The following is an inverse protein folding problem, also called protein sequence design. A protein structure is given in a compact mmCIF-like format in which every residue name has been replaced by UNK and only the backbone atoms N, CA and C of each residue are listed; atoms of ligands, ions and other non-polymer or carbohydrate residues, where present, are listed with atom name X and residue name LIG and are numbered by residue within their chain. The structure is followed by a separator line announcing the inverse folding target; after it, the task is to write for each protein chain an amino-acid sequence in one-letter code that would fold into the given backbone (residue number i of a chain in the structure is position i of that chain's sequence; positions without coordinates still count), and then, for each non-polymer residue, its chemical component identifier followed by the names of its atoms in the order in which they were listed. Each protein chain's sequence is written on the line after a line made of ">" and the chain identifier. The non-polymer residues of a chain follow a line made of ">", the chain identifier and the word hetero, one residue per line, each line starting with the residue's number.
data_IF_285862112011
#
_entry.id   IF_285862112011
#
_cell.length_a   1.000
_cell.length_b   1.000
_cell.length_c   1.000
_cell.angle_alpha   90.00
_cell.angle_beta   90.00
_cell.angle_gamma   90.00
#
_symmetry.space_group_name_H-M   'P 1'
#
loop_
_entity.id
_entity.type
_entity.pdbx_description
1 polymer ?
#
# COMPACT_ATOMS: atom_id res chain seq x y z
N UNK A 1 30.99 -10.33 -24.70
CA UNK A 1 30.43 -9.12 -24.76
C UNK A 1 28.31 -9.55 -24.72
N UNK A 2 28.58 -10.50 -25.98
CA UNK A 2 27.01 -10.80 -26.11
C UNK A 2 26.53 -11.28 -25.10
N UNK A 3 26.96 -12.30 -24.66
CA UNK A 3 26.41 -13.06 -23.50
C UNK A 3 25.77 -12.31 -22.40
N UNK A 4 26.77 -11.68 -21.76
CA UNK A 4 26.79 -10.60 -20.95
C UNK A 4 25.56 -9.58 -20.79
N UNK A 5 25.34 -9.10 -22.37
CA UNK A 5 24.05 -8.27 -22.74
C UNK A 5 23.03 -8.85 -22.29
N UNK A 6 22.74 -9.96 -23.10
CA UNK A 6 21.70 -11.12 -23.42
C UNK A 6 21.11 -11.25 -21.91
N UNK A 7 22.21 -11.84 -20.90
CA UNK A 7 21.73 -11.88 -19.33
C UNK A 7 21.46 -10.75 -19.12
N UNK A 8 21.77 -9.94 -18.83
CA UNK A 8 21.44 -8.40 -18.23
C UNK A 8 19.83 -8.38 -19.01
N UNK A 9 19.41 -8.11 -20.18
CA UNK A 9 18.37 -8.27 -20.78
C UNK A 9 17.02 -9.13 -20.13
N UNK A 10 17.67 -10.24 -19.76
CA UNK A 10 16.66 -11.50 -19.44
C UNK A 10 16.00 -10.83 -17.91
N UNK A 11 17.41 -10.71 -17.30
CA UNK A 11 17.02 -10.16 -15.86
C UNK A 11 16.42 -8.66 -15.77
N UNK A 12 16.42 -7.51 -16.47
CA UNK A 12 15.51 -6.44 -16.66
C UNK A 12 14.16 -7.17 -16.87
N UNK A 13 13.99 -7.73 -17.83
CA UNK A 13 12.55 -8.01 -18.52
C UNK A 13 12.18 -8.81 -17.00
N UNK A 14 13.14 -10.17 -15.93
CA UNK A 14 11.80 -10.59 -15.36
C UNK A 14 11.36 -9.59 -14.30
N UNK A 15 12.66 -8.42 -13.92
CA UNK A 15 12.39 -7.64 -13.09
C UNK A 15 11.14 -6.63 -13.20
N UNK A 16 10.97 -6.30 -14.44
CA UNK A 16 10.28 -5.79 -14.95
C UNK A 16 8.60 -6.55 -14.93
N UNK A 17 8.52 -7.60 -15.05
CA UNK A 17 7.53 -8.68 -14.81
C UNK A 17 7.28 -8.82 -13.51
N UNK A 18 7.98 -8.83 -12.75
CA UNK A 18 8.02 -8.89 -11.02
C UNK A 18 7.40 -7.79 -10.53
N UNK A 19 7.91 -6.63 -11.22
CA UNK A 19 6.88 -5.42 -10.90
C UNK A 19 6.02 -5.19 -11.07
N UNK A 20 5.52 -5.39 -12.28
CA UNK A 20 4.14 -5.26 -12.89
C UNK A 20 3.17 -6.54 -12.37
N UNK A 21 3.61 -7.64 -12.06
CA UNK A 21 2.99 -8.26 -11.14
C UNK A 21 2.63 -8.03 -10.01
N UNK A 22 3.80 -7.26 -9.17
CA UNK A 22 3.15 -6.76 -7.73
C UNK A 22 2.30 -5.52 -7.63
N UNK A 23 2.57 -4.97 -9.20
CA UNK A 23 2.05 -3.92 -9.08
C UNK A 23 0.38 -4.21 -8.91
N UNK A 24 -0.04 -5.08 -10.52
CA UNK A 24 -1.05 -5.83 -10.60
C UNK A 24 -1.80 -6.38 -9.41
N UNK A 25 -0.61 -6.95 -8.95
CA UNK A 25 -1.82 -7.20 -7.42
C UNK A 25 -1.68 -6.11 -6.32
N UNK A 26 -1.55 -5.17 -5.97
CA UNK A 26 -1.68 -4.08 -5.52
C UNK A 26 -2.87 -3.40 -6.30
N UNK A 27 -3.18 -3.49 -7.20
CA UNK A 27 -4.60 -2.85 -8.31
C UNK A 27 -5.88 -3.80 -7.99
N UNK A 28 -5.78 -5.09 -7.87
CA UNK A 28 -6.58 -6.25 -7.29
C UNK A 28 -7.01 -6.29 -5.79
N UNK A 29 -5.83 -6.29 -5.21
CA UNK A 29 -6.24 -6.91 -3.36
C UNK A 29 -5.44 -5.77 -2.46
N UNK A 30 -5.93 -4.29 -2.78
CA UNK A 30 -5.28 -2.78 -1.76
C UNK A 30 -5.63 -3.26 -0.97
N UNK A 31 -7.06 -3.60 -0.24
CA UNK A 31 -7.52 -4.06 1.10
C UNK A 31 -6.25 -4.70 1.89
N UNK A 32 -5.88 -5.83 1.13
CA UNK A 32 -4.92 -6.99 1.83
C UNK A 32 -3.78 -6.33 2.20
N UNK A 33 -3.43 -5.11 1.07
CA UNK A 33 -2.09 -3.94 1.42
C UNK A 33 -2.18 -3.24 2.40
N UNK A 34 -2.86 -2.99 2.85
CA UNK A 34 -3.21 -2.07 3.40
C UNK A 34 -3.19 -2.53 4.57
N UNK A 35 -3.82 -3.38 4.86
CA UNK A 35 -3.91 -4.20 6.47
C UNK A 35 -2.42 -4.91 6.15
N UNK A 36 -1.56 -5.42 5.40
CA UNK A 36 -0.45 -5.95 5.26
C UNK A 36 0.61 -4.81 5.83
N UNK A 37 0.47 -3.50 5.46
CA UNK A 37 1.14 -2.47 5.62
C UNK A 37 1.18 -1.83 7.01
N UNK A 38 -0.10 -1.87 7.03
CA UNK A 38 -0.60 -1.84 8.82
C UNK A 38 0.07 -2.85 10.09
N UNK A 39 -0.05 -3.97 9.60
CA UNK A 39 0.03 -5.08 10.71
C UNK A 39 1.92 -4.85 10.92
N UNK A 40 2.64 -4.40 9.70
CA UNK A 40 4.35 -4.71 9.99
C UNK A 40 4.24 -3.37 10.73
N UNK A 41 3.48 -2.13 10.24
CA UNK A 41 3.82 -1.27 10.72
C UNK A 41 3.81 -1.11 12.41
N UNK A 42 2.33 -1.65 12.90
CA UNK A 42 2.49 -2.03 14.04
C UNK A 42 2.91 -2.47 14.85
N UNK A 43 3.42 -3.88 14.06
CA UNK A 43 4.76 -4.46 14.74
C UNK A 43 5.93 -3.76 15.17
N UNK A 44 6.35 -3.16 14.30
CA UNK A 44 7.62 -2.31 14.02
C UNK A 44 7.37 -0.91 14.98
N UNK A 45 6.37 -0.21 15.24
CA UNK A 45 5.82 0.58 16.31
C UNK A 45 6.31 -0.20 17.38
N UNK A 46 5.12 -1.22 17.70
CA UNK A 46 5.55 -1.98 19.24
C UNK A 46 6.81 -1.95 19.93
N UNK A 47 7.61 -2.76 18.96
CA UNK A 47 9.53 -2.68 19.05
C UNK A 47 9.88 -1.34 19.77
N UNK A 48 9.57 -0.73 18.28
CA UNK A 48 10.17 0.67 18.98
C UNK A 48 9.85 2.00 19.62
N UNK A 49 8.71 1.74 19.70
CA UNK A 49 8.01 2.53 21.36
C UNK A 49 7.97 2.50 22.38
N UNK A 50 7.57 0.68 22.17
CA UNK A 50 7.61 0.32 23.54
C UNK A 50 8.48 -0.51 24.16
N UNK A 51 9.19 -0.75 23.37
CA UNK A 51 11.03 -1.89 23.42
C UNK A 51 9.97 -3.34 23.96
N UNK A 52 9.00 -3.51 23.22
CA UNK A 52 7.99 -4.79 23.03
C UNK A 52 9.58 -5.99 22.55
N UNK A 53 9.15 -7.05 23.22
CA UNK A 53 10.02 -8.49 22.61
C UNK A 53 9.66 -9.00 21.12
N UNK A 54 10.87 -8.70 19.96
CA UNK A 54 10.40 -9.30 18.88
C UNK A 54 9.65 -9.95 18.22
N UNK A 55 9.63 -10.55 19.16
CA UNK A 55 8.63 -12.25 18.82
C UNK A 55 6.97 -12.13 19.05
N UNK A 56 6.52 -10.82 19.94
CA UNK A 56 5.29 -10.40 20.58
C UNK A 56 5.00 -9.71 19.57
N UNK A 57 5.99 -8.67 18.72
CA UNK A 57 5.68 -7.46 18.02
C UNK A 57 5.99 -8.18 16.70
N UNK A 58 5.78 -9.45 16.14
CA UNK A 58 4.98 -9.84 15.45
C UNK A 58 3.70 -10.48 15.35
N UNK A 59 3.81 -11.21 16.62
CA UNK A 59 2.12 -11.39 17.13
C UNK A 59 1.52 -10.64 16.80
N UNK A 60 1.71 -9.38 17.63
CA UNK A 60 0.91 -8.00 17.56
C UNK A 60 0.47 -7.14 15.78
N UNK A 61 1.62 -7.71 14.98
CA UNK A 61 1.44 -7.27 14.02
C UNK A 61 0.45 -8.25 12.93
N UNK A 62 0.68 -9.34 13.52
CA UNK A 62 -0.72 -10.28 12.63
C UNK A 62 -1.97 -10.31 13.00
N UNK A 63 -1.87 -9.93 14.47
CA UNK A 63 -3.56 -9.39 14.85
C UNK A 63 -4.11 -8.12 14.57
N UNK A 64 -3.46 -7.19 14.65
CA UNK A 64 -3.53 -6.12 13.50
C UNK A 64 -3.98 -6.12 12.21
N UNK A 65 -3.15 -7.17 11.24
CA UNK A 65 -2.97 -7.02 9.89
C UNK A 65 -4.58 -8.06 9.67
N UNK A 66 -4.83 -9.25 10.19
CA UNK A 66 -6.62 -9.60 10.69
C UNK A 66 -7.44 -8.86 10.76
N UNK A 67 -7.11 -7.99 12.27
CA UNK A 67 -8.20 -7.17 12.84
C UNK A 67 -8.27 -6.22 11.43
N UNK A 68 -7.70 -5.05 11.23
CA UNK A 68 -7.86 -4.30 9.97
C UNK A 68 -8.48 -5.08 8.76
N UNK A 69 -7.58 -6.23 8.58
CA UNK A 69 -8.56 -6.97 7.13
C UNK A 69 -10.44 -7.04 7.16
N UNK A 70 -10.45 -7.68 8.35
CA UNK A 70 -11.90 -7.98 8.64
C UNK A 70 -12.41 -6.25 8.94
N UNK A 71 -12.03 -6.09 9.24
CA UNK A 71 -12.54 -4.43 9.38
C UNK A 71 -12.85 -3.61 8.01
N UNK A 72 -12.03 -3.73 6.90
CA UNK A 72 -12.38 -3.15 5.81
C UNK A 72 -13.32 -4.58 5.24
N UNK A 73 -13.06 -5.63 5.29
CA UNK A 73 -13.81 -6.43 4.40
C UNK A 73 -15.41 -5.83 4.78
N UNK A 74 -15.82 -5.04 5.68
CA UNK A 74 -17.33 -4.89 6.11
C UNK A 74 -17.69 -3.66 5.47
N UNK A 75 -19.04 -3.24 4.97
CA UNK A 75 -19.61 -1.86 4.58
C UNK A 75 -18.85 -0.62 5.42
N UNK A 76 -18.62 -0.42 6.48
CA UNK A 76 -18.55 0.19 7.53
C UNK A 76 -16.98 0.81 7.59
N UNK A 77 -16.23 -0.45 8.03
CA UNK A 77 -15.07 -0.52 7.71
C UNK A 77 -14.10 0.31 6.67
N UNK A 78 -14.96 -0.66 5.68
CA UNK A 78 -14.52 -0.32 4.21
C UNK A 78 -14.35 1.33 4.08
N UNK A 79 -15.43 1.84 3.90
CA UNK A 79 -15.82 3.28 3.94
C UNK A 79 -15.00 4.17 5.06
N UNK A 80 -14.59 3.57 6.38
CA UNK A 80 -13.53 4.81 7.10
C UNK A 80 -12.40 4.40 6.73
N UNK A 81 -11.78 3.12 6.97
CA UNK A 81 -10.31 2.64 6.56
C UNK A 81 -10.20 3.30 5.65
N UNK A 82 -10.48 2.40 4.35
CA UNK A 82 -9.84 2.69 2.66
C UNK A 82 -10.33 4.21 2.61
N UNK A 83 -11.15 4.84 2.98
CA UNK A 83 -11.33 6.60 3.13
C UNK A 83 -9.94 6.91 4.07
N UNK A 84 -9.76 6.33 5.23
CA UNK A 84 -8.39 7.10 5.41
C UNK A 84 -6.96 6.39 4.84
N UNK A 85 -6.85 5.56 4.16
CA UNK A 85 -5.73 5.24 3.87
C UNK A 85 -5.90 5.93 2.77
N UNK A 86 -6.93 6.46 1.50
CA UNK A 86 -6.84 7.35 0.49
C UNK A 86 -6.78 8.39 0.58
N UNK A 87 -6.68 8.95 1.73
CA UNK A 87 -6.24 10.05 2.04
C UNK A 87 -4.71 10.34 2.52
N UNK A 88 -4.14 9.04 3.59
CA UNK A 88 -3.03 9.06 4.06
C UNK A 88 -1.95 8.80 2.59
N UNK A 89 -2.79 8.05 1.58
CA UNK A 89 -1.53 7.87 0.24
C UNK A 89 -1.55 9.35 -0.58
N UNK A 90 -2.55 9.84 -0.43
CA UNK A 90 -2.95 11.36 -1.18
C UNK A 90 -1.82 12.27 -0.54
N UNK A 91 -1.93 12.07 1.05
CA UNK A 91 -1.27 13.45 1.85
C UNK A 91 0.45 12.83 1.23
N UNK A 92 0.88 11.73 1.28
CA UNK A 92 2.11 11.05 1.16
C UNK A 92 2.68 11.51 0.07
N UNK A 93 1.85 11.12 -1.36
CA UNK A 93 2.08 11.43 -2.72
C UNK A 93 2.00 13.31 -2.66
N UNK A 94 1.14 13.98 -2.33
CA UNK A 94 1.12 15.10 -2.50
C UNK A 94 2.40 15.86 -1.64
N UNK A 95 2.62 15.31 -0.50
CA UNK A 95 3.91 15.93 0.44
C UNK A 95 5.15 15.52 -0.59
N UNK A 96 5.27 14.53 -1.14
CA UNK A 96 6.49 14.04 -1.71
C UNK A 96 6.60 15.62 -2.61
N UNK A 97 5.62 15.43 -3.79
CA UNK A 97 5.87 16.41 -4.71
C UNK A 97 5.52 17.94 -4.79
N UNK A 98 4.86 18.04 -3.49
CA UNK A 98 5.11 19.72 -2.58
C UNK A 98 6.61 19.87 -2.42
N UNK A 99 7.44 18.61 -2.21
CA UNK A 99 8.64 19.10 -1.68
C UNK A 99 9.63 19.84 -2.69
N UNK A 100 9.28 19.45 -4.07
CA UNK A 100 10.18 20.31 -5.23
C UNK A 100 9.69 21.24 -5.12
N UNK A 101 8.99 22.36 -3.86
CA UNK A 101 8.95 23.76 -4.30
C UNK A 101 7.83 24.31 -4.93
N UNK A 102 6.68 23.41 -5.50
CA UNK A 102 5.42 23.75 -6.25
C UNK A 102 4.55 23.19 -5.96
N UNK A 103 3.08 24.12 -5.52
CA UNK A 103 2.36 24.00 -4.68
C UNK A 103 1.37 23.13 -5.55
N UNK A 104 1.09 23.73 -6.53
CA UNK A 104 0.40 23.45 -7.95
C UNK A 104 0.69 22.18 -8.07
N UNK A 105 1.83 21.35 -8.41
CA UNK A 105 1.88 19.88 -8.18
C UNK A 105 1.82 19.41 -7.34
N UNK A 106 2.20 19.56 -5.99
CA UNK A 106 1.48 18.88 -5.00
C UNK A 106 0.27 18.62 -4.89
N UNK A 107 -0.90 19.61 -5.01
CA UNK A 107 -2.13 19.25 -5.01
C UNK A 107 -2.75 18.99 -6.64
N UNK A 108 -1.50 18.98 -7.78
CA UNK A 108 -2.34 18.17 -8.76
C UNK A 108 -1.84 16.15 -8.24
N UNK A 109 -0.77 15.95 -7.27
CA UNK A 109 -0.31 14.98 -7.25
C UNK A 109 -1.43 14.38 -6.06
N UNK A 110 -1.80 15.02 -5.33
CA UNK A 110 -2.92 14.97 -4.26
C UNK A 110 -3.93 14.65 -4.76
N UNK A 111 -4.71 15.35 -5.46
CA UNK A 111 -6.09 15.01 -6.51
C UNK A 111 -5.96 13.89 -7.00
N UNK A 112 -5.27 13.30 -7.87
CA UNK A 112 -4.79 12.20 -8.64
C UNK A 112 -4.85 10.73 -8.26
N UNK A 113 -3.96 11.32 -6.57
CA UNK A 113 -3.99 10.05 -6.04
C UNK A 113 -5.19 10.01 -4.92
N UNK A 114 -6.26 10.94 -4.95
CA UNK A 114 -7.32 10.34 -4.03
C UNK A 114 -8.29 9.65 -5.59
N UNK A 115 -7.81 10.19 -6.58
CA UNK A 115 -8.82 9.98 -7.31
C UNK A 115 -8.41 8.12 -8.35
N UNK A 116 -7.04 7.88 -8.30
CA UNK A 116 -6.80 6.37 -8.58
C UNK A 116 -6.53 5.46 -7.11
N UNK A 117 -5.96 5.99 -6.22
CA UNK A 117 -6.25 5.17 -5.06
C UNK A 117 -7.95 4.95 -4.21
N UNK A 118 -8.66 5.90 -4.57
CA UNK A 118 -9.90 5.96 -3.94
C UNK A 118 -11.08 4.83 -5.00
N UNK A 119 -10.46 4.71 -6.20
CA UNK A 119 -11.15 4.05 -7.54
C UNK A 119 -10.69 2.75 -7.37
N UNK A 120 -9.36 2.44 -6.63
CA UNK A 120 -8.98 0.87 -6.54
C UNK A 120 -9.66 0.54 -4.76
N UNK A 121 -9.72 1.45 -4.30
CA UNK A 121 -10.65 1.23 -2.76
C UNK A 121 -12.13 0.41 -3.62
N UNK A 122 -12.83 1.34 -4.68
CA UNK A 122 -14.13 0.53 -4.87
C UNK A 122 -14.22 -0.35 -5.48
N UNK A 123 -13.20 -0.31 -7.24
CA UNK A 123 -13.37 -1.44 -7.44
C UNK A 123 -12.89 -3.05 -6.51
N UNK A 124 -11.98 -2.66 -5.61
CA UNK A 124 -11.72 -4.02 -4.47
C UNK A 124 -12.76 -4.21 -3.68
N UNK A 125 -13.78 -3.61 -3.59
CA UNK A 125 -14.81 -3.66 -2.81
C UNK A 125 -16.59 -4.28 -3.71
N UNK A 126 -15.83 -4.06 -4.89
CA UNK A 126 -16.97 -4.68 -5.45
C UNK A 126 -16.40 -6.39 -5.88
N UNK A 127 -15.31 -6.20 -5.97
CA UNK A 127 -14.65 -7.88 -5.73
C UNK A 127 -15.43 -8.66 -4.92
N UNK A 128 -15.18 -8.03 -3.93
CA UNK A 128 -15.89 -8.93 -2.50
C UNK A 128 -17.23 -8.77 -2.47
N UNK A 129 -17.90 -8.28 -3.30
CA UNK A 129 -19.31 -8.20 -3.03
C UNK A 129 -19.88 -9.37 -4.32
N UNK A 130 -18.96 -9.98 -5.56
CA UNK A 130 -19.26 -10.43 -6.18
C UNK A 130 -18.85 -12.19 -5.85
#
# INVERSE_FOLDING_TARGET
>A
MYIAVLVGLVCLSIGLQVLAGVVGLWFSQIIFFDSALTGVAAGMACNHFAHIHPAICIVIGLAAFFLIFMLQTTTIGFWVIGGLFTLAYASAFGLIAYSEGDMIWGVVVFGLTILIVGGLHVHARNQLEE
#
